data_IF_594733798846
#
_entry.id   IF_594733798846
#
_cell.length_a   1.000
_cell.length_b   1.000
_cell.length_c   1.000
_cell.angle_alpha   90.00
_cell.angle_beta   90.00
_cell.angle_gamma   90.00
#
_symmetry.space_group_name_H-M   'P 1'
#
loop_
_entity.id
_entity.type
_entity.pdbx_description
1 polymer ?
#
# COMPACT_ATOMS: atom_id res chain seq x y z
N UNK A 1 7.58 13.52 13.90
CA UNK A 1 8.78 13.06 12.96
C UNK A 1 8.49 11.78 12.16
N UNK A 2 8.46 11.82 11.50
CA UNK A 2 8.86 10.60 10.02
C UNK A 2 9.33 9.33 10.70
N UNK A 3 7.94 8.52 10.70
CA UNK A 3 8.52 7.13 11.01
C UNK A 3 8.38 6.28 9.32
N UNK A 4 9.48 5.17 8.78
CA UNK A 4 9.53 4.58 8.18
C UNK A 4 9.50 2.48 8.46
N UNK A 5 8.38 2.26 7.43
CA UNK A 5 8.35 0.80 7.63
C UNK A 5 7.97 -0.11 6.21
N UNK A 6 8.83 -1.25 5.95
CA UNK A 6 8.42 -1.69 4.52
C UNK A 6 7.45 -2.41 5.03
N UNK A 7 6.26 -3.10 3.93
CA UNK A 7 4.95 -3.29 4.15
C UNK A 7 4.32 -4.26 2.70
N UNK A 8 4.21 -5.69 3.29
CA UNK A 8 3.97 -6.05 2.39
C UNK A 8 2.15 -5.79 2.10
N UNK A 9 1.87 -5.66 0.61
CA UNK A 9 0.36 -5.73 0.43
C UNK A 9 -0.38 -6.83 0.50
N UNK A 10 -1.55 -7.47 1.43
CA UNK A 10 -2.16 -8.12 2.00
C UNK A 10 -3.83 -8.13 1.06
N UNK A 11 -3.74 -9.49 0.10
CA UNK A 11 -4.58 -9.24 -0.66
C UNK A 11 -5.93 -10.41 0.31
N UNK A 12 -7.08 -9.60 -0.18
CA UNK A 12 -8.15 -9.87 0.74
C UNK A 12 -9.54 -10.12 -0.62
N UNK A 13 -9.96 -11.53 -0.30
CA UNK A 13 -11.39 -11.96 -1.42
C UNK A 13 -12.11 -11.71 -0.47
N UNK A 14 -13.03 -10.80 -0.71
CA UNK A 14 -14.46 -10.80 -0.48
C UNK A 14 -15.69 -11.58 -1.50
N UNK A 15 -16.41 -12.26 -0.42
CA UNK A 15 -17.43 -12.56 -0.89
C UNK A 15 -18.54 -12.42 -0.57
N UNK A 16 -19.89 -12.42 -1.63
CA UNK A 16 -21.13 -11.94 -1.55
C UNK A 16 -21.92 -13.10 -2.17
N UNK A 17 -23.33 -13.25 -1.59
CA UNK A 17 -23.70 -14.44 -2.14
C UNK A 17 -24.97 -13.92 -2.70
N UNK A 18 -25.69 -13.34 -3.73
CA UNK A 18 -26.78 -13.29 -3.97
C UNK A 18 -27.60 -14.19 -4.62
N UNK A 19 -28.83 -13.99 -4.11
CA UNK A 19 -29.72 -15.74 -5.34
C UNK A 19 -29.18 -16.24 -5.49
N UNK A 20 -28.68 -16.77 -4.47
CA UNK A 20 -27.69 -18.15 -4.64
C UNK A 20 -26.54 -18.25 -5.95
N UNK A 21 -26.74 -16.94 -6.14
CA UNK A 21 -24.97 -16.85 -7.09
C UNK A 21 -24.15 -16.64 -5.64
N UNK A 22 -22.63 -16.76 -6.19
CA UNK A 22 -21.61 -15.96 -5.41
C UNK A 22 -20.43 -15.10 -6.16
N UNK A 23 -20.29 -13.98 -5.71
CA UNK A 23 -19.94 -12.86 -6.42
C UNK A 23 -18.46 -12.75 -5.05
N UNK A 24 -17.66 -12.61 -6.02
CA UNK A 24 -15.96 -12.42 -5.42
C UNK A 24 -15.21 -11.17 -5.50
N UNK A 25 -14.58 -10.86 -5.13
CA UNK A 25 -13.88 -9.57 -5.79
C UNK A 25 -12.72 -9.50 -4.33
N UNK A 26 -11.34 -9.27 -5.37
CA UNK A 26 -10.52 -8.94 -4.80
C UNK A 26 -9.90 -7.64 -4.69
N UNK A 27 -9.42 -7.29 -3.44
CA UNK A 27 -9.08 -5.90 -3.34
C UNK A 27 -7.39 -6.39 -2.23
N UNK A 28 -6.78 -5.19 -2.30
CA UNK A 28 -5.50 -4.81 -1.65
C UNK A 28 -5.34 -4.49 -0.50
N UNK A 29 -4.59 -4.72 0.36
CA UNK A 29 -5.05 -3.63 1.93
C UNK A 29 -3.05 -3.78 2.00
N UNK A 30 -3.13 -2.54 2.74
CA UNK A 30 -2.20 -2.13 3.66
C UNK A 30 -2.38 -2.10 4.89
N UNK A 31 -1.56 -2.06 5.97
CA UNK A 31 -1.77 -1.90 7.91
C UNK A 31 -2.29 -0.47 7.45
N UNK A 32 -3.14 -0.38 8.58
CA UNK A 32 -4.46 0.20 9.06
C UNK A 32 -5.57 0.14 8.04
N UNK A 33 -5.48 -0.81 7.22
CA UNK A 33 -6.93 -0.88 6.20
C UNK A 33 -6.90 0.19 4.61
N UNK A 34 -5.42 0.63 4.66
CA UNK A 34 -5.29 1.36 3.06
C UNK A 34 -5.38 0.57 2.15
N UNK A 35 -6.73 0.98 1.36
CA UNK A 35 -6.78 -0.12 0.01
C UNK A 35 -5.82 0.73 -1.04
N UNK A 36 -5.69 -0.62 -1.64
CA UNK A 36 -4.68 0.17 -2.87
C UNK A 36 -5.07 -0.87 -3.90
N UNK A 37 -5.38 0.51 -5.41
CA UNK A 37 -5.96 -0.27 -6.08
C UNK A 37 -5.25 -1.39 -7.20
N UNK A 38 -5.93 -2.22 -7.99
CA UNK A 38 -5.60 -3.50 -8.30
C UNK A 38 -4.56 -3.24 -8.89
N UNK A 39 -4.40 -2.49 -10.57
CA UNK A 39 -4.01 -1.86 -11.33
C UNK A 39 -2.51 -1.99 -10.93
N UNK A 40 -2.38 -0.67 -9.51
CA UNK A 40 -1.00 -0.05 -8.90
C UNK A 40 -0.50 -1.79 -8.53
N UNK A 41 -0.88 -2.71 -7.64
CA UNK A 41 -0.17 -3.95 -7.62
C UNK A 41 0.56 -4.43 -8.44
N UNK A 42 -0.54 -4.74 -9.33
CA UNK A 42 -0.38 -5.38 -11.20
C UNK A 42 0.66 -5.08 -11.14
N UNK A 43 1.45 -3.49 -11.36
CA UNK A 43 2.52 -2.30 -12.17
C UNK A 43 3.65 -2.42 -11.25
N UNK A 44 3.29 -2.66 -9.76
CA UNK A 44 4.72 -2.30 -9.31
C UNK A 44 4.62 -2.88 -8.05
N UNK A 45 4.44 -4.49 -8.09
CA UNK A 45 4.62 -5.71 -7.43
C UNK A 45 3.41 -5.28 -5.70
N UNK A 46 3.70 -6.06 -4.60
CA UNK A 46 3.29 -6.34 -3.40
C UNK A 46 4.08 -5.57 -2.23
N UNK A 47 5.21 -5.06 -3.02
CA UNK A 47 6.37 -4.52 -1.72
C UNK A 47 6.04 -3.25 -1.58
N UNK A 48 5.88 -2.38 -0.67
CA UNK A 48 5.62 -1.16 -0.39
C UNK A 48 6.32 -0.50 0.76
N UNK A 49 6.59 0.34 0.45
CA UNK A 49 6.92 1.84 2.01
C UNK A 49 5.77 2.55 2.75
N UNK A 50 5.81 2.14 3.89
CA UNK A 50 4.65 3.27 4.29
C UNK A 50 5.36 4.35 5.45
N UNK A 51 5.48 5.94 5.23
CA UNK A 51 5.78 6.56 6.06
C UNK A 51 4.64 7.20 6.69
N UNK A 52 5.12 7.78 7.82
CA UNK A 52 3.86 7.90 8.47
C UNK A 52 4.76 9.21 9.22
N UNK A 53 4.51 10.32 9.14
CA UNK A 53 4.42 11.72 9.96
C UNK A 53 3.66 11.41 11.21
N UNK A 54 4.44 11.28 12.42
CA UNK A 54 3.54 11.63 13.80
C UNK A 54 3.24 12.96 14.11
N UNK A 55 3.70 13.97 13.63
CA UNK A 55 3.45 15.57 13.83
C UNK A 55 1.87 16.17 12.89
N UNK A 56 2.55 15.78 11.83
CA UNK A 56 0.89 16.05 10.85
C UNK A 56 -0.02 15.02 10.95
N UNK A 57 0.18 13.90 11.29
CA UNK A 57 -0.63 12.73 10.94
C UNK A 57 -0.56 11.89 9.60
N UNK A 58 0.36 12.58 8.93
CA UNK A 58 0.38 12.47 7.18
C UNK A 58 0.93 10.97 6.99
N UNK A 59 -0.37 9.99 5.99
CA UNK A 59 0.38 8.91 5.73
C UNK A 59 0.17 8.70 4.30
N UNK A 60 1.85 8.26 4.09
CA UNK A 60 2.22 8.36 2.30
C UNK A 60 2.50 6.61 2.08
N UNK A 61 1.99 5.89 1.18
CA UNK A 61 2.46 4.74 0.64
C UNK A 61 2.70 4.88 -0.94
N UNK A 62 3.75 4.00 -0.78
CA UNK A 62 4.06 3.73 -2.17
C UNK A 62 5.05 2.83 -2.58
N UNK A 63 4.66 2.57 -3.68
CA UNK A 63 5.93 0.94 -4.34
C UNK A 63 7.03 1.11 -3.68
N UNK A 64 7.97 0.12 -3.72
CA UNK A 64 9.09 -0.03 -3.08
C UNK A 64 10.06 0.18 -4.57
N UNK A 65 9.76 -0.47 -5.82
CA UNK A 65 10.00 -0.12 -7.20
C UNK A 65 10.29 1.40 -7.39
N UNK A 66 9.36 2.03 -6.81
CA UNK A 66 9.44 3.21 -7.35
C UNK A 66 10.64 4.63 -6.60
N UNK A 67 11.47 3.52 -5.74
CA UNK A 67 12.44 4.66 -4.55
C UNK A 67 13.64 4.33 -5.41
N UNK A 68 13.70 3.01 -6.22
CA UNK A 68 14.95 2.60 -6.47
C UNK A 68 15.56 4.08 -7.65
N UNK A 69 14.79 4.51 -8.31
CA UNK A 69 15.02 5.45 -9.55
C UNK A 69 14.52 6.95 -9.10
N UNK A 70 14.72 6.76 -7.84
CA UNK A 70 15.14 8.44 -7.06
C UNK A 70 16.08 8.00 -6.18
N UNK A 71 17.35 9.14 -6.63
CA UNK A 71 18.24 9.86 -5.75
C UNK A 71 17.84 9.91 -4.70
N UNK A 72 18.25 10.25 -3.66
CA UNK A 72 18.11 9.97 -2.06
C UNK A 72 18.84 11.87 -1.97
N UNK A 73 17.66 12.44 -1.95
CA UNK A 73 18.33 14.03 -1.63
C UNK A 73 18.87 13.98 -0.01
N UNK A 74 20.19 13.90 -0.27
CA UNK A 74 20.69 13.50 1.04
C UNK A 74 20.07 14.88 1.80
N UNK A 75 19.36 14.90 3.18
CA UNK A 75 18.81 15.73 3.90
C UNK A 75 20.32 16.81 4.54
N UNK A 76 20.79 17.92 4.02
CA UNK A 76 21.89 18.23 4.22
C UNK A 76 21.74 18.82 5.57
N UNK A 77 22.75 18.95 6.01
CA UNK A 77 23.05 18.93 7.56
C UNK A 77 22.64 20.42 8.31
#
# INVERSE_FOLDING_TARGET
MLRRREVKVREVVGRKVVNKKEYRYTYYTLPLNIYIPKHVVEKYDKDYVLEINTETGEIRAFPKKLKENVPQVEATQ
#
